data_IF_860623423093
#
_entry.id   IF_860623423093
#
_cell.length_a   1.000
_cell.length_b   1.000
_cell.length_c   1.000
_cell.angle_alpha   90.00
_cell.angle_beta   90.00
_cell.angle_gamma   90.00
#
_symmetry.space_group_name_H-M   'P 1'
#
loop_
_entity.id
_entity.type
_entity.pdbx_description
1 polymer ?
#
# COMPACT_ATOMS: atom_id res chain seq x y z
N UNK A 1 -13.92 18.68 -3.79
CA UNK A 1 -12.12 18.35 -4.03
C UNK A 1 -11.93 17.15 -2.89
N UNK A 2 -11.72 16.36 -3.19
CA UNK A 2 -11.03 15.30 -2.28
C UNK A 2 -9.59 14.68 -2.58
N UNK A 3 -8.63 14.71 -2.13
CA UNK A 3 -7.21 14.72 -2.24
C UNK A 3 -7.15 12.85 -1.88
N UNK A 4 -6.76 11.78 -2.42
CA UNK A 4 -7.23 10.34 -2.12
C UNK A 4 -5.73 10.03 -2.69
N UNK A 5 -5.13 9.06 -1.55
CA UNK A 5 -3.68 8.34 -1.75
C UNK A 5 -3.75 7.21 -2.00
N UNK A 6 -3.84 6.29 -3.33
CA UNK A 6 -3.66 4.95 -3.78
C UNK A 6 -1.97 4.39 -3.04
N UNK A 7 -1.94 2.91 -2.51
CA UNK A 7 -0.92 2.84 -2.95
C UNK A 7 -0.57 1.14 -3.02
N UNK A 8 0.33 0.84 -3.52
CA UNK A 8 0.02 -0.98 -4.17
C UNK A 8 2.06 -1.34 -4.32
N UNK A 9 1.99 -2.61 -3.62
CA UNK A 9 3.14 -3.01 -3.58
C UNK A 9 3.18 -4.11 -4.66
N UNK A 10 3.70 -4.01 -5.55
CA UNK A 10 3.68 -4.77 -6.80
C UNK A 10 4.23 -6.57 -6.86
N UNK A 11 3.54 -7.04 -7.82
CA UNK A 11 4.24 -8.50 -7.51
C UNK A 11 5.86 -8.53 -7.60
N UNK A 12 6.40 -7.97 -8.15
CA UNK A 12 8.00 -7.49 -8.29
C UNK A 12 8.38 -7.66 -7.27
N UNK A 13 7.67 -7.08 -5.95
CA UNK A 13 8.37 -6.57 -4.75
C UNK A 13 9.11 -6.05 -4.41
N UNK A 14 9.29 -4.94 -5.19
CA UNK A 14 10.71 -4.02 -5.66
C UNK A 14 10.74 -2.55 -5.04
N UNK A 15 8.97 -2.46 -4.38
CA UNK A 15 8.62 -1.10 -3.66
C UNK A 15 7.27 -1.13 -3.34
N UNK A 16 6.89 -0.34 -2.47
CA UNK A 16 5.77 0.47 -2.60
C UNK A 16 5.71 1.82 -3.17
N UNK A 17 4.56 1.91 -4.18
CA UNK A 17 4.38 3.19 -4.80
C UNK A 17 2.88 4.12 -3.88
N UNK A 18 3.21 5.09 -3.56
CA UNK A 18 1.71 5.78 -2.76
C UNK A 18 2.04 7.15 -4.33
N UNK A 19 0.61 6.64 -5.25
CA UNK A 19 0.05 7.95 -6.12
C UNK A 19 -1.27 8.45 -4.98
N UNK A 20 -1.14 10.36 -5.37
CA UNK A 20 -1.83 11.40 -4.95
C UNK A 20 -2.60 11.84 -6.10
N UNK A 21 -4.36 11.39 -5.91
CA UNK A 21 -5.11 12.35 -7.06
C UNK A 21 -6.24 12.98 -6.25
N UNK A 22 -6.50 13.84 -6.83
CA UNK A 22 -7.74 14.70 -6.64
C UNK A 22 -8.76 14.03 -7.35
N UNK A 23 -9.75 14.20 -6.58
CA UNK A 23 -11.22 13.62 -6.72
C UNK A 23 -12.24 14.40 -6.64
N UNK A 24 -12.68 14.98 -8.14
CA UNK A 24 -14.27 15.97 -7.90
C UNK A 24 -15.24 15.34 -8.50
N UNK A 25 -16.44 15.64 -8.27
CA UNK A 25 -17.62 15.12 -8.69
C UNK A 25 -18.01 13.62 -8.01
N UNK A 26 -19.13 13.36 -8.64
CA UNK A 26 -18.96 12.00 -7.88
C UNK A 26 -20.46 11.07 -8.86
N UNK A 27 -20.38 9.53 -8.18
CA UNK A 27 -20.84 8.76 -9.39
C UNK A 27 -20.48 8.87 -10.71
N UNK A 28 -21.50 8.84 -11.87
CA UNK A 28 -20.46 8.83 -12.99
C UNK A 28 -19.98 10.47 -13.44
N UNK A 29 -19.81 11.66 -12.49
CA UNK A 29 -19.66 12.21 -12.78
C UNK A 29 -18.25 12.86 -11.99
N UNK A 30 -17.69 11.40 -11.51
CA UNK A 30 -16.04 11.68 -11.06
C UNK A 30 -15.03 12.18 -12.21
N UNK A 31 -14.30 12.69 -11.46
CA UNK A 31 -12.86 13.25 -12.42
C UNK A 31 -12.56 13.02 -11.17
N UNK A 32 -10.73 12.44 -11.94
CA UNK A 32 -9.48 12.38 -11.10
C UNK A 32 -8.34 12.98 -11.80
N UNK A 33 -7.71 13.80 -10.73
CA UNK A 33 -6.75 14.41 -11.59
C UNK A 33 -5.14 14.32 -10.40
N UNK A 34 -4.39 13.47 -11.70
CA UNK A 34 -2.87 13.30 -11.11
C UNK A 34 -2.32 14.86 -9.99
N UNK A 35 -1.81 14.52 -9.14
CA UNK A 35 -0.84 15.43 -8.40
C UNK A 35 0.25 15.04 -8.10
N UNK A 36 0.79 13.60 -7.97
CA UNK A 36 2.07 13.49 -7.19
C UNK A 36 2.11 11.80 -7.27
N UNK A 37 3.31 10.97 -7.57
CA UNK A 37 4.05 9.84 -6.82
C UNK A 37 5.00 9.51 -6.37
N UNK A 38 5.07 9.16 -5.17
CA UNK A 38 6.33 8.38 -4.71
C UNK A 38 6.73 6.70 -4.94
N UNK A 39 7.74 6.46 -4.64
CA UNK A 39 8.33 4.95 -4.40
C UNK A 39 8.98 5.03 -3.23
N UNK A 40 9.16 3.67 -2.30
CA UNK A 40 10.01 3.52 -1.73
C UNK A 40 10.18 1.93 -1.80
N UNK A 41 11.79 1.68 -1.55
CA UNK A 41 12.66 0.63 -1.40
C UNK A 41 11.58 -0.36 0.05
N UNK A 42 11.23 -1.99 -0.41
CA UNK A 42 11.30 -2.78 0.45
C UNK A 42 12.16 -3.04 1.14
N UNK A 43 13.60 -3.04 0.58
CA UNK A 43 14.87 -3.36 0.43
C UNK A 43 14.58 -4.96 1.56
N UNK A 44 15.44 -5.61 2.79
CA UNK A 44 15.33 -7.06 2.85
C UNK A 44 14.36 -7.49 2.53
N UNK A 45 12.93 -6.66 3.02
CA UNK A 45 11.63 -7.42 3.13
C UNK A 45 11.01 -7.99 1.86
N UNK A 46 11.23 -7.43 0.95
CA UNK A 46 11.65 -8.45 -0.47
C UNK A 46 11.80 -10.01 0.09
N UNK A 47 12.84 -10.34 0.54
CA UNK A 47 12.70 -11.81 0.55
C UNK A 47 12.00 -12.37 1.33
N UNK A 48 11.55 -11.89 2.31
CA UNK A 48 10.60 -12.07 3.42
C UNK A 48 9.58 -12.31 3.00
N UNK A 49 9.09 -11.28 2.11
CA UNK A 49 7.66 -11.55 1.41
C UNK A 49 7.73 -12.21 0.51
N UNK A 50 8.44 -12.66 -0.46
CA UNK A 50 8.85 -13.52 -1.44
C UNK A 50 8.93 -14.69 -0.21
N UNK A 51 9.49 -15.21 0.26
CA UNK A 51 9.39 -16.32 1.36
C UNK A 51 8.04 -16.99 1.96
N UNK A 52 7.22 -15.48 2.35
CA UNK A 52 5.98 -15.89 2.55
C UNK A 52 4.69 -16.02 1.36
N UNK A 53 5.25 -15.75 0.26
CA UNK A 53 4.10 -16.16 -0.77
C UNK A 53 4.62 -17.37 -1.76
N UNK A 54 5.60 -18.15 -1.04
CA UNK A 54 5.83 -19.39 -2.19
C UNK A 54 5.72 -20.95 -0.71
N UNK A 55 6.58 -20.16 0.24
CA UNK A 55 6.33 -21.17 1.46
C UNK A 55 5.57 -21.23 2.70
N UNK A 56 4.46 -20.02 3.01
CA UNK A 56 3.86 -19.37 3.63
C UNK A 56 4.93 -19.11 4.69
N UNK A 57 3.98 -18.82 6.05
CA UNK A 57 5.11 -18.28 6.94
C UNK A 57 3.42 -18.51 8.02
N UNK A 58 4.27 -18.25 9.61
CA UNK A 58 3.44 -18.88 10.86
C UNK A 58 3.16 -17.30 10.88
N UNK A 59 2.29 -16.99 11.61
CA UNK A 59 1.46 -16.09 12.53
C UNK A 59 2.13 -14.79 12.44
N UNK A 60 3.23 -14.67 13.27
CA UNK A 60 4.59 -13.70 14.27
C UNK A 60 5.14 -13.13 12.98
N UNK A 61 5.74 -14.15 11.91
CA UNK A 61 6.36 -13.78 10.53
C UNK A 61 5.07 -12.99 9.67
N UNK A 62 4.10 -13.16 9.31
CA UNK A 62 2.94 -12.69 9.04
C UNK A 62 2.93 -11.10 9.91
N UNK A 63 2.69 -11.50 10.57
CA UNK A 63 2.75 -10.12 11.31
C UNK A 63 3.45 -9.03 11.48
N UNK A 64 5.05 -9.74 11.77
CA UNK A 64 6.29 -9.06 11.43
C UNK A 64 6.11 -8.51 9.99
N UNK A 65 5.93 -9.06 9.09
CA UNK A 65 5.87 -8.24 7.50
C UNK A 65 5.27 -7.26 7.44
N UNK A 66 3.58 -7.67 7.75
CA UNK A 66 2.52 -6.49 7.33
C UNK A 66 3.42 -5.22 8.10
N UNK A 67 3.54 -4.91 9.17
CA UNK A 67 4.13 -4.40 10.32
C UNK A 67 4.59 -3.69 9.47
N UNK A 68 5.88 -4.26 8.94
CA UNK A 68 7.21 -3.50 8.60
C UNK A 68 6.42 -2.88 7.02
N UNK A 69 6.00 -3.85 6.26
CA UNK A 69 4.88 -2.83 5.10
C UNK A 69 4.02 -1.75 5.32
N UNK A 70 3.50 -1.40 6.31
CA UNK A 70 2.94 -0.56 6.76
C UNK A 70 3.62 0.47 7.29
N UNK A 71 4.71 0.39 7.78
CA UNK A 71 5.74 1.52 7.79
C UNK A 71 6.47 1.88 6.78
N UNK A 72 6.66 1.02 5.28
CA UNK A 72 7.42 1.72 4.46
C UNK A 72 6.36 2.85 3.71
N UNK A 73 4.83 1.88 3.73
CA UNK A 73 3.80 2.20 3.06
C UNK A 73 3.56 4.20 3.53
N UNK A 74 3.48 4.09 4.84
CA UNK A 74 3.72 5.00 5.71
C UNK A 74 5.62 6.30 5.35
N UNK A 75 6.00 6.00 5.19
CA UNK A 75 7.00 6.92 4.41
C UNK A 75 7.00 7.17 2.72
N UNK A 76 6.27 6.07 2.43
CA UNK A 76 6.04 6.34 0.44
C UNK A 76 4.58 7.62 0.82
N UNK A 77 3.85 7.39 1.51
CA UNK A 77 2.82 8.23 1.46
C UNK A 77 3.45 9.82 2.07
N UNK A 78 4.37 9.73 2.99
CA UNK A 78 4.66 10.84 3.75
C UNK A 78 5.52 11.86 2.81
N UNK A 79 6.48 11.21 1.82
CA UNK A 79 7.52 11.73 0.56
C UNK A 79 6.32 12.62 -0.24
N UNK A 80 4.87 12.63 -0.08
CA UNK A 80 3.93 13.03 -1.27
C UNK A 80 4.39 14.85 -0.73
N UNK A 81 4.54 15.10 0.43
CA UNK A 81 4.58 16.32 1.04
C UNK A 81 3.00 16.64 0.77
N UNK A 82 1.52 15.76 1.27
CA UNK A 82 0.53 16.69 1.54
C UNK A 82 0.10 17.18 2.50
N UNK A 83 -0.63 17.87 2.38
CA UNK A 83 -1.06 18.84 3.58
C UNK A 83 -2.78 18.37 3.98
N UNK A 84 -3.66 17.56 3.48
CA UNK A 84 -4.58 16.81 3.86
C UNK A 84 -4.74 15.85 2.90
N UNK A 85 -5.24 14.86 3.41
CA UNK A 85 -5.71 13.43 2.72
C UNK A 85 -6.92 13.28 3.04
N UNK A 86 -7.42 12.85 2.83
CA UNK A 86 -9.15 12.69 2.36
C UNK A 86 -9.65 10.90 2.74
N UNK A 87 -8.59 10.31 2.01
CA UNK A 87 -8.85 8.95 1.90
C UNK A 87 -7.59 8.31 1.84
N UNK A 88 -6.72 7.12 2.20
CA UNK A 88 -5.83 6.10 1.67
C UNK A 88 -6.54 4.90 1.37
N UNK A 89 -6.56 4.84 0.01
CA UNK A 89 -6.71 2.90 -0.58
C UNK A 89 -5.47 2.63 -0.71
N UNK A 90 -5.81 1.05 0.51
CA UNK A 90 -4.50 0.17 0.50
C UNK A 90 -4.46 -0.81 -0.22
N UNK A 91 -3.96 -1.42 -1.04
CA UNK A 91 -3.58 -2.12 -1.57
C UNK A 91 -3.30 -3.58 -0.79
N UNK A 92 -1.91 -3.00 -0.35
CA UNK A 92 -1.19 -4.17 0.39
C UNK A 92 -0.02 -5.16 -0.64
N UNK A 93 0.39 -6.05 -0.18
CA UNK A 93 0.98 -7.19 -0.86
C UNK A 93 0.44 -8.51 -0.77
N UNK A 94 -0.05 -8.99 -2.29
CA UNK A 94 -0.23 -10.08 -2.05
C UNK A 94 0.40 -11.23 -1.88
N UNK A 95 0.18 -11.78 -0.41
CA UNK A 95 0.91 -13.47 -0.63
C UNK A 95 0.13 -14.75 -0.30
N UNK A 96 -1.16 -14.49 -1.34
CA UNK A 96 -1.38 -15.25 -1.80
C UNK A 96 -2.82 -15.48 -2.19
N UNK A 97 -2.78 -15.84 -3.53
CA UNK A 97 -4.09 -15.75 -4.74
C UNK A 97 -4.52 -17.15 -5.50
N UNK A 98 -5.86 -17.52 -5.07
CA UNK A 98 -6.25 -18.88 -6.00
C UNK A 98 -7.99 -18.54 -5.92
N UNK A 99 -8.97 -17.66 -6.92
CA UNK A 99 -10.12 -17.22 -6.87
C UNK A 99 -10.94 -18.63 -6.32
N UNK A 100 -11.54 -18.32 -5.66
CA UNK A 100 -12.44 -16.65 -4.97
C UNK A 100 -11.52 -16.22 -3.78
N UNK A 101 -10.28 -17.24 -3.52
CA UNK A 101 -9.42 -16.97 -1.86
C UNK A 101 -8.20 -16.10 -2.33
N UNK A 102 -7.82 -14.48 -1.55
CA UNK A 102 -6.48 -13.74 -1.66
C UNK A 102 -6.42 -13.01 -0.71
N UNK A 103 -5.64 -13.19 -0.23
CA UNK A 103 -4.93 -12.64 1.18
C UNK A 103 -3.47 -11.33 0.55
N UNK A 104 -3.82 -10.58 1.32
CA UNK A 104 -3.48 -9.11 0.66
C UNK A 104 -2.47 -8.88 2.46
N UNK A 105 -1.28 -8.76 2.83
CA UNK A 105 -0.99 -8.68 3.78
C UNK A 105 -0.73 -7.26 3.61
N UNK A 106 -1.31 -6.61 4.72
CA UNK A 106 -0.57 -4.73 5.56
C UNK A 106 -1.11 -4.61 6.83
N UNK A 107 -0.42 -4.16 7.45
CA UNK A 107 -1.02 -3.32 8.74
C UNK A 107 -1.21 -2.22 9.01
N UNK A 108 -2.48 -1.39 9.20
CA UNK A 108 -3.08 -0.49 8.50
C UNK A 108 -2.66 0.85 9.47
N UNK A 109 -2.02 0.21 10.76
CA UNK A 109 -2.12 0.82 12.28
C UNK A 109 -0.76 1.91 11.64
N UNK A 110 0.10 2.12 11.32
CA UNK A 110 1.07 2.82 11.42
C UNK A 110 0.73 3.76 9.87
N UNK A 111 -0.38 3.50 9.19
CA UNK A 111 -0.44 4.68 8.58
C UNK A 111 -2.53 5.21 9.06
N UNK A 112 -2.77 4.83 9.90
CA UNK A 112 -3.81 5.11 10.64
C UNK A 112 -3.92 6.76 11.10
N UNK A 113 -2.65 7.30 11.22
CA UNK A 113 -2.38 8.83 11.56
C UNK A 113 -2.45 9.70 10.65
N UNK A 114 -2.62 9.13 9.22
CA UNK A 114 -2.71 10.68 8.26
C UNK A 114 -4.17 10.97 8.28
#
# INVERSE_FOLDING_TARGET
MRVIVGTMTGTSMDGVDAVAVSIEGSNEEMRASYIGMTSCELGDLTQVLRKLSINGGNEVEMQNAALRLGEITTNAIQQLNLKQIDLIALHGQTIYHAPPISIQLIDPLPIAPF
#
